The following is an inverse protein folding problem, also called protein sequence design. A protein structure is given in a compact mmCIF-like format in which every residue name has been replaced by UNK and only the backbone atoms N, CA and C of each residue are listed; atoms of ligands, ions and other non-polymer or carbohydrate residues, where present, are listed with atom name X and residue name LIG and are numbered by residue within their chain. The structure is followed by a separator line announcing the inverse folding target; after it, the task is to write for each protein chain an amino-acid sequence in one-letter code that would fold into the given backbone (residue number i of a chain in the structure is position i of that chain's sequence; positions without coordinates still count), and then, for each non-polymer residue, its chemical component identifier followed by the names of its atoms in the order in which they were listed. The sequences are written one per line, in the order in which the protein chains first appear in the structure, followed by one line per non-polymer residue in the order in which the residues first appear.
data_IF_066273062306
#
_entry.id   IF_066273062306
#
_cell.length_a   1.000
_cell.length_b   1.000
_cell.length_c   1.000
_cell.angle_alpha   90.00
_cell.angle_beta   90.00
_cell.angle_gamma   90.00
#
_symmetry.space_group_name_H-M   'P 1'
#
loop_
_entity.id
_entity.type
_entity.pdbx_description
1 polymer ?
#
# COMPACT_ATOMS: atom_id res chain seq x y z
N UNK A 1 -1.41 -5.78 13.31
CA UNK A 1 -2.00 -6.63 12.42
C UNK A 1 -2.42 -6.29 12.28
N UNK A 2 -3.96 -4.82 12.67
CA UNK A 2 -4.80 -4.20 11.76
C UNK A 2 -4.99 -3.50 11.17
N UNK A 3 -3.56 -2.45 10.86
CA UNK A 3 -3.10 -2.01 10.11
C UNK A 3 -2.45 -2.49 8.51
N UNK A 4 -2.10 -3.44 8.54
CA UNK A 4 -1.56 -4.66 7.68
C UNK A 4 -2.66 -5.15 6.97
N UNK A 5 -4.13 -5.34 7.28
CA UNK A 5 -5.37 -5.93 7.18
C UNK A 5 -5.79 -4.07 6.27
N UNK A 6 -5.56 -3.05 6.50
CA UNK A 6 -6.77 -1.85 6.34
C UNK A 6 -5.43 -1.90 4.71
N UNK A 7 -4.27 -1.61 4.78
CA UNK A 7 -3.54 -1.42 3.86
C UNK A 7 -3.65 -2.61 2.22
N UNK A 8 -4.11 -3.81 2.78
CA UNK A 8 -4.60 -4.91 1.69
C UNK A 8 -5.24 -4.53 1.32
N UNK A 9 -6.46 -3.81 1.65
CA UNK A 9 -8.27 -3.85 1.07
C UNK A 9 -7.51 -2.19 0.54
N UNK A 10 -6.82 -1.32 0.73
CA UNK A 10 -6.65 0.14 0.37
C UNK A 10 -5.69 -0.13 -1.34
N UNK A 11 -4.79 -1.03 -0.85
CA UNK A 11 -4.04 -1.36 -2.29
C UNK A 11 -4.77 -2.10 -3.63
N UNK A 12 -6.16 -3.09 -3.01
CA UNK A 12 -7.05 -3.75 -4.21
C UNK A 12 -7.68 -2.67 -4.64
N UNK A 13 -8.59 -1.99 -3.67
CA UNK A 13 -9.34 -1.15 -4.34
C UNK A 13 -8.63 0.42 -4.99
N UNK A 14 -7.15 0.53 -5.04
CA UNK A 14 -7.06 1.39 -5.98
C UNK A 14 -6.45 0.34 -7.58
N UNK A 15 -6.39 -0.62 -7.61
CA UNK A 15 -6.37 -1.18 -8.71
C UNK A 15 -7.59 -1.36 -9.32
N UNK A 16 -8.42 -1.22 -8.44
CA UNK A 16 -9.80 -1.07 -9.44
C UNK A 16 -10.44 0.30 -10.18
N UNK A 17 -9.70 1.37 -9.11
CA UNK A 17 -9.93 2.64 -9.77
C UNK A 17 -8.80 2.87 -10.75
N UNK A 18 -7.86 2.46 -10.67
CA UNK A 18 -6.48 2.56 -11.59
C UNK A 18 -7.19 2.20 -13.31
N UNK A 19 -7.98 1.13 -13.08
CA UNK A 19 -8.30 0.11 -14.22
C UNK A 19 -9.30 1.02 -14.91
N UNK A 20 -10.24 1.86 -14.57
CA UNK A 20 -11.32 2.82 -14.95
C UNK A 20 -10.85 3.78 -15.59
N UNK A 21 -10.00 4.38 -15.17
CA UNK A 21 -9.39 5.76 -15.59
C UNK A 21 -8.41 5.38 -16.76
N UNK A 22 -7.90 4.08 -17.19
CA UNK A 22 -7.11 3.65 -18.41
C UNK A 22 -7.82 3.94 -19.56
N UNK A 23 -9.29 3.67 -19.48
CA UNK A 23 -10.58 4.15 -20.66
C UNK A 23 -10.87 5.89 -20.91
N UNK A 24 -10.17 6.46 -19.98
CA UNK A 24 -10.35 8.35 -20.09
C UNK A 24 -9.25 9.10 -20.41
N UNK A 25 -7.94 8.29 -20.91
CA UNK A 25 -6.71 8.86 -20.75
C UNK A 25 -6.20 9.86 -19.66
N UNK A 26 -6.53 9.70 -18.52
CA UNK A 26 -6.35 10.83 -17.56
C UNK A 26 -5.70 10.21 -16.49
N UNK A 27 -3.98 10.49 -16.96
CA UNK A 27 -2.88 9.70 -16.22
C UNK A 27 -2.54 10.36 -15.20
N UNK A 28 -3.25 11.13 -14.54
CA UNK A 28 -2.90 12.11 -13.48
C UNK A 28 -3.71 11.23 -12.41
N UNK A 29 -4.72 10.92 -12.40
CA UNK A 29 -5.26 10.14 -11.41
C UNK A 29 -5.16 8.83 -11.56
N UNK A 30 -4.58 8.23 -12.61
CA UNK A 30 -4.01 6.49 -12.50
C UNK A 30 -2.82 6.69 -11.55
N UNK A 31 -1.67 7.82 -11.56
CA UNK A 31 -0.27 8.17 -10.87
C UNK A 31 -0.87 8.31 -9.33
N UNK A 32 -1.76 9.16 -8.96
CA UNK A 32 -2.03 9.55 -7.55
C UNK A 32 -2.61 8.25 -6.92
N UNK A 33 -3.82 7.34 -7.45
CA UNK A 33 -4.49 6.39 -7.07
C UNK A 33 -2.82 5.32 -6.44
N UNK A 34 -2.00 5.22 -7.87
CA UNK A 34 -1.26 4.17 -8.14
C UNK A 34 0.18 4.86 -6.35
N UNK A 35 0.33 5.97 -6.28
CA UNK A 35 1.22 6.09 -5.34
C UNK A 35 0.52 6.07 -3.68
N UNK A 36 -0.85 6.52 -3.93
CA UNK A 36 -1.58 6.04 -2.81
C UNK A 36 -1.47 4.76 -2.63
N UNK A 37 -1.26 3.56 -3.21
CA UNK A 37 -1.40 2.44 -3.31
C UNK A 37 0.27 1.85 -2.88
N UNK A 38 1.71 2.40 -3.33
CA UNK A 38 2.65 2.11 -3.33
C UNK A 38 2.93 2.48 -2.30
N UNK A 39 2.73 3.73 -1.33
CA UNK A 39 2.99 4.45 0.16
C UNK A 39 2.12 3.35 1.14
N UNK A 40 0.55 2.77 1.01
CA UNK A 40 -0.07 1.63 1.86
C UNK A 40 0.84 0.23 1.78
N UNK A 41 1.25 0.24 0.33
CA UNK A 41 1.90 -1.09 0.26
C UNK A 41 3.50 -0.95 1.10
N UNK A 42 3.88 -0.15 0.70
CA UNK A 42 5.46 -0.02 1.34
C UNK A 42 5.07 -0.03 3.62
N UNK A 43 3.87 0.82 3.61
CA UNK A 43 3.83 0.81 4.99
C UNK A 43 3.09 -0.40 5.55
N UNK A 44 2.62 -1.21 5.10
CA UNK A 44 2.09 -3.10 5.21
C UNK A 44 3.25 -3.85 5.76
N UNK A 45 4.45 -3.83 4.42
CA UNK A 45 6.05 -4.66 4.89
C UNK A 45 6.56 -3.75 5.66
N UNK A 46 6.55 -2.95 5.76
CA UNK A 46 7.56 -2.55 7.06
C UNK A 46 6.51 -3.43 8.47
N UNK A 47 5.42 -2.79 8.67
CA UNK A 47 4.43 -3.64 9.66
C UNK A 47 4.97 -5.21 9.60
N UNK A 48 5.19 -5.98 8.70
CA UNK A 48 5.10 -7.55 8.43
C UNK A 48 6.74 -7.71 8.77
N UNK A 49 7.47 -6.81 8.36
CA UNK A 49 9.17 -7.52 8.82
C UNK A 49 9.38 -6.67 10.20
N UNK A 50 8.89 -5.64 10.77
CA UNK A 50 8.56 -5.36 12.20
C UNK A 50 8.10 -6.87 12.93
N UNK A 51 7.04 -7.14 12.53
CA UNK A 51 6.82 -8.56 13.43
C UNK A 51 7.37 -9.69 12.89
N UNK A 52 7.62 -10.13 11.98
CA UNK A 52 8.68 -11.47 11.41
C UNK A 52 10.08 -11.46 12.23
N UNK A 53 10.92 -10.22 12.41
CA UNK A 53 12.03 -9.80 12.68
C UNK A 53 12.36 -8.85 14.43
N UNK A 54 11.26 -9.56 15.18
CA UNK A 54 11.57 -9.01 16.43
C UNK A 54 12.84 -8.94 17.16
N UNK A 55 13.74 -9.94 16.82
CA UNK A 55 16.03 -10.27 17.37
C UNK A 55 16.68 -9.36 16.86
N UNK A 56 16.29 -8.55 15.65
CA UNK A 56 17.36 -7.50 15.21
C UNK A 56 17.73 -6.14 15.50
N UNK A 57 16.70 -5.51 16.40
CA UNK A 57 16.57 -4.01 16.70
C UNK A 57 15.89 -2.90 15.67
N UNK A 58 15.87 -3.35 14.72
CA UNK A 58 15.11 -2.49 13.41
C UNK A 58 13.88 -1.71 13.68
N UNK A 59 13.37 -2.27 14.91
CA UNK A 59 12.26 -1.60 15.89
C UNK A 59 11.68 -1.64 16.60
N UNK A 60 13.29 -0.55 17.23
CA UNK A 60 13.36 -0.15 17.98
C UNK A 60 12.42 0.89 18.62
N UNK A 61 11.24 0.84 19.70
CA UNK A 61 10.72 1.37 20.64
C UNK A 61 11.16 0.92 22.15
#
# INVERSE_FOLDING_TARGET
MVLAIICLLVALLSVVSVFRQLKYKNLLALVFSGVSALVFGFFSVMTITCNLMPHLGICGA
#
